data_IF_744561567321
#
_entry.id   IF_744561567321
#
_cell.length_a   1.000
_cell.length_b   1.000
_cell.length_c   1.000
_cell.angle_alpha   90.00
_cell.angle_beta   90.00
_cell.angle_gamma   90.00
#
_symmetry.space_group_name_H-M   'P 1'
#
loop_
_entity.id
_entity.type
_entity.pdbx_description
1 polymer ?
#
# COMPACT_ATOMS: atom_id res chain seq x y z
N UNK A 1 9.01 -0.19 2.33
CA UNK A 1 7.33 -0.06 2.17
C UNK A 1 6.94 1.32 1.22
N UNK A 2 6.32 0.97 0.35
CA UNK A 2 5.78 2.28 -0.29
C UNK A 2 4.17 2.47 -0.09
N UNK A 3 3.82 3.64 -0.50
CA UNK A 3 2.50 4.00 -0.63
C UNK A 3 2.29 4.78 -1.91
N UNK A 4 0.85 4.65 -2.41
CA UNK A 4 0.49 5.21 -3.02
C UNK A 4 -0.91 6.27 -3.14
N UNK A 5 -1.46 7.25 -2.80
CA UNK A 5 -2.63 7.89 -2.60
C UNK A 5 -3.49 7.60 -3.90
N UNK A 6 -4.57 7.19 -3.74
CA UNK A 6 -5.90 7.07 -5.16
C UNK A 6 -6.78 7.85 -4.91
N UNK A 7 -8.28 8.81 -5.76
CA UNK A 7 -8.59 10.15 -5.58
C UNK A 7 -8.66 10.71 -6.11
N UNK A 8 -8.02 10.88 -6.99
CA UNK A 8 -8.47 11.90 -8.14
C UNK A 8 -9.64 11.92 -8.74
N UNK A 9 -10.41 12.98 -8.58
CA UNK A 9 -11.58 12.64 -9.32
C UNK A 9 -12.78 11.84 -8.87
N UNK A 10 -12.46 11.23 -7.76
CA UNK A 10 -13.15 10.51 -6.54
C UNK A 10 -13.97 11.06 -5.65
N UNK A 11 -15.04 10.21 -4.99
CA UNK A 11 -15.90 10.70 -3.64
C UNK A 11 -14.35 10.98 -2.63
N UNK A 12 -13.36 10.43 -2.51
CA UNK A 12 -12.60 10.97 -1.33
C UNK A 12 -11.30 10.12 -1.48
N UNK A 13 -10.50 10.57 -0.77
CA UNK A 13 -8.66 9.36 -0.84
C UNK A 13 -8.53 8.59 -0.11
N UNK A 14 -8.42 7.38 -1.28
CA UNK A 14 -7.77 6.24 -0.65
C UNK A 14 -6.15 5.96 -0.71
N UNK A 15 -5.62 4.92 -0.21
CA UNK A 15 -4.03 4.36 -0.32
C UNK A 15 -4.09 3.06 -0.39
N UNK A 16 -3.71 2.92 -1.35
CA UNK A 16 -2.98 1.60 -1.45
C UNK A 16 -1.39 1.32 -0.71
N UNK A 17 -1.25 0.55 -0.09
CA UNK A 17 0.17 0.23 0.87
C UNK A 17 1.01 -1.05 0.37
N UNK A 18 1.95 -0.66 0.07
CA UNK A 18 2.67 -2.28 0.18
C UNK A 18 3.95 -2.42 0.95
N UNK A 19 3.89 -3.42 1.59
CA UNK A 19 4.55 -3.88 2.66
C UNK A 19 5.83 -4.55 2.41
N UNK A 20 6.95 -4.02 2.79
CA UNK A 20 8.70 -4.46 2.51
C UNK A 20 8.45 -5.76 2.27
N UNK A 21 8.74 -6.33 1.28
CA UNK A 21 9.30 -7.99 1.26
C UNK A 21 10.48 -8.25 0.59
N UNK A 22 11.06 -9.58 1.07
CA UNK A 22 12.17 -10.31 0.45
C UNK A 22 12.18 -10.13 -1.01
N UNK A 23 13.31 -9.11 -1.36
CA UNK A 23 13.53 -9.52 -3.10
C UNK A 23 14.54 -10.74 -3.71
N UNK A 24 13.74 -11.53 -4.06
CA UNK A 24 14.39 -12.37 -5.06
C UNK A 24 16.07 -12.40 -5.32
N UNK A 25 16.47 -13.05 -6.24
CA UNK A 25 17.89 -12.68 -6.57
C UNK A 25 17.38 -12.47 -8.42
N UNK A 26 16.38 -12.30 -8.22
CA UNK A 26 15.80 -12.17 -10.27
C UNK A 26 15.27 -10.49 -9.15
N UNK A 27 15.03 -9.81 -8.47
CA UNK A 27 14.44 -8.84 -8.57
C UNK A 27 13.49 -8.55 -8.60
N UNK A 28 12.45 -9.48 -7.70
CA UNK A 28 11.17 -9.60 -7.70
C UNK A 28 10.92 -9.86 -6.77
N UNK A 29 9.51 -9.05 -5.64
CA UNK A 29 9.20 -9.03 -4.32
C UNK A 29 9.01 -10.40 -4.02
N UNK A 30 8.90 -10.93 -3.32
CA UNK A 30 8.52 -12.37 -2.82
C UNK A 30 7.72 -11.80 -1.62
N UNK A 31 6.76 -13.04 -1.04
CA UNK A 31 5.32 -12.93 -0.40
C UNK A 31 6.15 -13.03 1.21
N UNK A 32 7.30 -12.95 1.64
CA UNK A 32 7.93 -13.04 2.93
C UNK A 32 8.37 -11.46 3.35
N UNK A 33 7.07 -11.07 4.37
CA UNK A 33 8.04 -9.57 4.96
C UNK A 33 9.11 -9.60 5.48
N UNK A 34 10.15 -8.54 5.36
CA UNK A 34 11.48 -8.35 5.88
C UNK A 34 11.65 -7.22 6.54
N UNK A 35 12.48 -7.37 7.41
CA UNK A 35 12.94 -5.76 8.31
C UNK A 35 12.01 -5.52 9.29
N UNK A 36 11.32 -3.93 9.37
CA UNK A 36 10.41 -3.59 10.25
C UNK A 36 9.16 -4.05 10.43
N UNK A 37 8.68 -5.08 8.80
CA UNK A 37 7.49 -5.65 8.54
C UNK A 37 6.90 -6.53 9.47
N UNK A 38 8.42 -7.37 9.99
CA UNK A 38 8.28 -8.26 10.91
C UNK A 38 8.13 -7.62 12.49
N UNK A 39 8.37 -6.63 12.62
CA UNK A 39 8.03 -5.61 14.16
C UNK A 39 6.85 -5.68 14.15
N UNK A 40 5.95 -5.58 13.00
CA UNK A 40 4.40 -5.10 13.55
C UNK A 40 3.57 -5.96 13.92
N UNK A 41 3.93 -7.57 13.69
CA UNK A 41 3.22 -8.05 14.03
C UNK A 41 3.70 -9.56 13.79
N UNK A 42 3.51 -10.74 14.37
CA UNK A 42 3.87 -12.21 14.18
C UNK A 42 3.89 -12.78 12.28
N UNK A 43 3.50 -12.00 11.57
CA UNK A 43 2.68 -12.57 10.57
C UNK A 43 4.46 -12.44 9.31
N UNK A 44 4.28 -13.73 8.85
CA UNK A 44 5.63 -13.95 8.24
C UNK A 44 4.87 -13.37 6.81
N UNK A 45 4.48 -13.71 6.20
CA UNK A 45 3.55 -13.45 5.07
C UNK A 45 3.04 -12.22 4.55
N UNK A 46 2.77 -11.24 3.17
CA UNK A 46 2.11 -10.25 2.97
C UNK A 46 0.54 -10.46 3.09
N UNK A 47 0.07 -11.85 2.79
CA UNK A 47 -1.21 -12.08 2.96
C UNK A 47 -1.72 -12.29 4.15
N UNK A 48 -1.10 -13.01 5.60
CA UNK A 48 -1.36 -12.62 6.62
C UNK A 48 -1.19 -10.94 6.97
N UNK A 49 -0.31 -10.60 7.26
CA UNK A 49 -0.34 -9.30 7.38
C UNK A 49 -1.78 -8.65 6.45
N UNK A 50 -2.06 -8.57 5.49
CA UNK A 50 -3.53 -8.22 5.43
C UNK A 50 -4.82 -8.49 5.93
N UNK A 51 -4.55 -9.70 6.74
CA UNK A 51 -5.88 -10.13 6.67
C UNK A 51 -5.71 -9.70 8.55
N UNK A 52 -4.41 -9.84 9.67
CA UNK A 52 -3.82 -9.58 10.91
C UNK A 52 -4.56 -8.19 11.26
N UNK A 53 -5.46 -8.05 12.25
CA UNK A 53 -5.79 -7.03 13.28
C UNK A 53 -4.67 -6.28 13.29
N UNK A 54 -3.80 -6.79 14.12
CA UNK A 54 -2.44 -5.90 14.58
C UNK A 54 -1.89 -5.05 13.38
N UNK A 55 -1.73 -5.22 12.22
CA UNK A 55 -1.60 -4.49 10.92
C UNK A 55 -2.52 -3.36 10.41
N UNK A 56 -3.90 -4.16 10.40
CA UNK A 56 -5.16 -2.99 10.36
C UNK A 56 -5.24 -1.47 11.76
N UNK A 57 -4.65 -1.61 12.64
CA UNK A 57 -4.69 -1.13 13.55
C UNK A 57 -3.40 -0.45 13.16
N UNK A 58 -2.41 -0.75 13.14
CA UNK A 58 -1.20 0.10 13.11
C UNK A 58 -0.94 1.10 11.87
N UNK A 59 -1.72 0.78 10.67
CA UNK A 59 -1.88 1.56 9.61
C UNK A 59 -3.34 3.14 9.77
N UNK A 60 -4.11 2.18 10.60
CA UNK A 60 -5.55 3.25 10.71
C UNK A 60 -4.81 3.98 11.87
N UNK A 61 -3.70 3.84 13.04
CA UNK A 61 -3.42 4.93 13.56
C UNK A 61 -2.52 5.77 12.85
N UNK A 62 -1.32 5.21 11.95
CA UNK A 62 -0.51 5.77 11.17
C UNK A 62 -2.06 7.23 10.52
N UNK A 63 -2.67 6.72 9.64
CA UNK A 63 -3.64 7.10 8.74
C UNK A 63 -4.44 8.12 9.53
N UNK A 64 -4.99 8.25 11.13
CA UNK A 64 -5.30 8.99 11.87
C UNK A 64 -4.55 10.03 12.28
N UNK A 65 -3.20 9.96 12.77
CA UNK A 65 -2.17 10.72 12.73
C UNK A 65 -1.99 11.92 11.66
N UNK A 66 -1.92 11.23 10.23
CA UNK A 66 -1.73 11.87 9.16
C UNK A 66 -3.25 12.95 9.12
N UNK A 67 -4.32 12.20 9.48
CA UNK A 67 -5.76 12.87 9.24
C UNK A 67 -6.12 13.83 10.20
N UNK A 68 -5.28 13.78 11.12
CA UNK A 68 -5.37 14.84 12.37
C UNK A 68 -4.14 16.32 11.43
N UNK A 69 -3.53 16.28 10.84
CA UNK A 69 -2.87 17.28 10.12
C UNK A 69 -3.56 18.05 8.91
N UNK A 70 -4.37 17.06 8.40
CA UNK A 70 -5.11 17.77 7.16
C UNK A 70 -6.01 18.73 7.72
N UNK A 71 -5.92 19.56 6.97
CA UNK A 71 -6.72 20.77 6.77
C UNK A 71 -8.17 21.10 6.89
N UNK A 72 -8.45 19.59 5.65
CA UNK A 72 -9.94 19.43 5.65
C UNK A 72 -10.06 18.21 5.07
N UNK A 73 -11.68 18.04 5.08
CA UNK A 73 -12.29 16.95 4.99
C UNK A 73 -11.64 16.27 3.69
N UNK A 74 -11.84 16.63 2.50
CA UNK A 74 -11.39 17.01 1.09
C UNK A 74 -9.65 15.98 1.09
N UNK A 75 -9.24 16.26 2.16
CA UNK A 75 -7.62 15.53 2.34
C UNK A 75 -7.63 14.60 2.90
N UNK A 76 -8.60 14.17 3.73
CA UNK A 76 -8.68 13.41 4.92
C UNK A 76 -8.53 11.56 3.74
N UNK A 77 -7.93 10.78 4.16
CA UNK A 77 -8.00 9.60 3.71
C UNK A 77 -8.62 8.55 4.53
N UNK A 78 -9.83 8.11 3.76
CA UNK A 78 -11.05 7.28 4.19
C UNK A 78 -11.26 6.15 4.32
N UNK A 79 -10.31 5.50 3.00
CA UNK A 79 -9.81 4.18 2.69
C UNK A 79 -8.47 3.60 2.85
N UNK A 80 -8.41 2.26 2.58
CA UNK A 80 -6.79 2.02 2.28
C UNK A 80 -7.07 0.26 1.96
N UNK A 81 -5.99 -0.11 1.07
CA UNK A 81 -6.01 -1.49 1.14
C UNK A 81 -4.32 -1.68 0.94
N UNK A 82 -4.13 -3.01 1.47
CA UNK A 82 -2.95 -3.15 1.32
C UNK A 82 -2.53 -4.30 0.47
N UNK A 83 -1.06 -3.92 -0.29
CA UNK A 83 -1.25 -4.66 -1.33
C UNK A 83 -0.47 -6.27 -1.20
N UNK A 84 -0.60 -7.40 -1.94
CA UNK A 84 -0.35 -8.62 -1.82
C UNK A 84 1.50 -8.59 -2.47
N UNK A 85 1.68 -7.57 -2.79
CA UNK A 85 2.92 -7.72 -3.56
C UNK A 85 3.90 -6.34 -3.25
N UNK A 86 5.26 -5.68 -2.88
CA UNK A 86 5.88 -4.38 -2.90
C UNK A 86 6.08 -3.85 -4.75
N UNK A 87 5.95 -3.04 -4.89
CA UNK A 87 6.12 -2.39 -6.08
C UNK A 87 7.85 -2.58 -6.28
N UNK A 88 7.70 -3.44 -7.62
CA UNK A 88 9.15 -3.59 -7.91
C UNK A 88 9.23 -2.76 -10.00
N UNK A 89 10.88 -2.95 -9.59
CA UNK A 89 11.01 -2.36 -11.89
C UNK A 89 10.79 -3.21 -12.77
N UNK A 90 11.14 -4.60 -11.90
CA UNK A 90 10.81 -5.72 -13.20
C UNK A 90 8.68 -6.12 -13.36
N UNK A 91 8.19 -5.29 -12.00
CA UNK A 91 6.99 -5.66 -12.09
C UNK A 91 6.47 -4.07 -13.15
N UNK A 92 7.24 -3.66 -13.73
CA UNK A 92 6.86 -2.19 -14.49
C UNK A 92 6.36 -0.99 -13.27
N UNK A 93 5.75 -1.53 -12.30
CA UNK A 93 5.66 -0.81 -11.36
C UNK A 93 6.07 0.47 -10.99
N UNK A 94 7.89 0.41 -10.72
CA UNK A 94 8.68 1.61 -11.21
C UNK A 94 9.30 1.54 -12.03
N UNK A 95 9.88 2.76 -12.27
CA UNK A 95 10.51 3.41 -13.48
C UNK A 95 12.12 2.71 -13.25
N UNK A 96 13.46 2.24 -14.00
CA UNK A 96 14.30 1.79 -13.45
C UNK A 96 15.12 3.07 -12.78
N UNK A 97 14.56 4.43 -12.33
CA UNK A 97 15.20 5.02 -11.36
C UNK A 97 13.92 5.03 -9.99
N UNK A 98 13.70 3.82 -10.25
CA UNK A 98 12.74 3.74 -8.51
C UNK A 98 11.96 4.46 -8.59
N UNK A 99 11.25 5.79 -9.50
CA UNK A 99 10.01 6.21 -9.35
C UNK A 99 8.38 5.48 -9.71
N UNK A 100 7.46 5.99 -8.86
CA UNK A 100 6.29 4.86 -8.79
C UNK A 100 5.78 5.42 -10.39
N UNK A 101 5.20 4.72 -11.07
CA UNK A 101 4.26 4.40 -12.47
C UNK A 101 2.95 4.81 -12.32
N UNK A 102 2.38 5.37 -11.60
CA UNK A 102 1.15 6.07 -10.94
C UNK A 102 -0.27 5.40 -12.53
N UNK A 103 0.14 5.64 -13.30
CA UNK A 103 -1.15 4.94 -14.49
C UNK A 103 -0.43 3.51 -14.46
N UNK A 104 0.19 3.07 -14.36
CA UNK A 104 0.40 1.47 -14.29
C UNK A 104 -0.24 0.95 -13.21
N UNK A 105 0.22 1.59 -12.19
CA UNK A 105 -0.30 0.97 -10.47
C UNK A 105 -1.51 0.49 -10.57
N UNK A 106 -2.30 2.29 -11.24
CA UNK A 106 -3.80 2.41 -11.27
C UNK A 106 -4.66 0.92 -12.01
N UNK A 107 -3.77 1.33 -13.03
CA UNK A 107 -4.96 -0.39 -13.99
C UNK A 107 -4.76 -1.31 -13.62
N UNK A 108 -3.33 -1.79 -13.05
CA UNK A 108 -3.05 -3.00 -12.40
C UNK A 108 -4.10 -3.35 -11.21
N UNK A 109 -4.50 -2.05 -10.05
CA UNK A 109 -5.39 -2.35 -9.18
C UNK A 109 -6.36 -1.92 -9.43
N UNK A 110 -6.79 -1.72 -10.27
CA UNK A 110 -8.11 -0.56 -11.00
C UNK A 110 -9.60 -1.58 -10.17
N UNK A 111 -9.24 -2.73 -9.87
CA UNK A 111 -10.10 -3.49 -9.20
C UNK A 111 -10.64 -3.29 -7.31
N UNK A 112 -9.02 -3.08 -7.19
CA UNK A 112 -9.06 -2.92 -5.90
C UNK A 112 -9.29 -1.44 -5.69
N UNK A 113 -9.02 -0.22 -6.32
CA UNK A 113 -9.47 1.24 -6.24
C UNK A 113 -10.87 1.21 -6.33
N UNK A 114 -11.52 0.57 -7.40
CA UNK A 114 -12.55 0.87 -8.04
C UNK A 114 -14.10 0.21 -6.24
N UNK A 115 -13.05 -1.26 -6.22
CA UNK A 115 -14.04 -1.48 -5.05
C UNK A 115 -14.06 -1.17 -3.89
N UNK A 116 -13.06 0.62 -3.47
CA UNK A 116 -13.72 1.37 -2.40
C UNK A 116 -14.74 2.10 -2.82
N UNK A 117 -14.86 2.34 -3.86
CA UNK A 117 -16.18 3.56 -4.42
C UNK A 117 -17.45 3.21 -4.87
N UNK A 118 -17.80 1.78 -5.10
CA UNK A 118 -18.75 1.15 -5.38
C UNK A 118 -19.78 1.26 -4.04
#
# INVERSE_FOLDING_TARGET
>A
SKAMMVGDKRKFNSVLITLKTEVDKDGKPTNQLTGEALKVSSAKTVEEASKDDAWKEYIEAGIKNVNGQAVSRAQRIQKFSILPRDFSTEGGELTPTLKLKRPVVERMYQEVIDGFYE
#
